data_IF_559978356388
#
_entry.id   IF_559978356388
#
_cell.length_a   1.000
_cell.length_b   1.000
_cell.length_c   1.000
_cell.angle_alpha   90.00
_cell.angle_beta   90.00
_cell.angle_gamma   90.00
#
_symmetry.space_group_name_H-M   'P 1'
#
loop_
_entity.id
_entity.type
_entity.pdbx_description
1 polymer ?
#
# COMPACT_ATOMS: atom_id res chain seq x y z
N UNK A 1 12.25 8.71 9.46
CA UNK A 1 13.19 9.95 9.74
C UNK A 1 14.01 10.21 11.59
N UNK A 2 12.35 11.04 11.81
CA UNK A 2 13.40 11.47 13.72
C UNK A 2 13.38 10.73 13.96
N UNK A 3 12.83 9.11 13.89
CA UNK A 3 13.05 8.62 15.07
C UNK A 3 14.49 7.90 14.82
N UNK A 4 14.87 7.84 13.65
CA UNK A 4 16.15 6.99 12.85
C UNK A 4 17.30 8.16 12.88
N UNK A 5 17.15 9.00 12.42
CA UNK A 5 18.11 9.99 12.23
C UNK A 5 19.97 10.24 13.17
N UNK A 6 19.38 9.45 14.34
CA UNK A 6 20.08 9.79 15.61
C UNK A 6 21.02 8.05 15.55
N UNK A 7 20.57 7.20 14.79
CA UNK A 7 21.39 5.90 15.40
C UNK A 7 22.74 5.76 14.42
N UNK A 8 23.87 5.33 14.76
CA UNK A 8 24.82 5.30 14.18
C UNK A 8 24.27 4.23 12.94
N UNK A 9 24.75 4.52 11.67
CA UNK A 9 24.60 3.67 10.42
C UNK A 9 23.46 3.10 9.92
N UNK A 10 22.80 4.53 10.74
CA UNK A 10 20.99 4.33 9.85
C UNK A 10 20.65 4.36 7.91
N UNK A 11 20.04 3.85 7.68
CA UNK A 11 19.70 4.08 6.63
C UNK A 11 18.88 4.96 6.38
N UNK A 12 18.30 5.72 7.20
CA UNK A 12 17.45 6.87 7.00
C UNK A 12 18.17 8.36 6.89
N UNK A 13 19.07 8.42 6.05
CA UNK A 13 19.76 9.69 5.53
C UNK A 13 19.13 11.42 5.22
N UNK A 14 17.88 11.07 5.14
CA UNK A 14 17.26 12.25 4.58
C UNK A 14 15.78 11.93 4.74
N UNK A 15 14.77 12.91 4.96
CA UNK A 15 13.12 12.85 4.43
C UNK A 15 13.12 11.87 3.73
N UNK A 16 13.26 12.50 1.84
CA UNK A 16 13.07 11.27 1.34
C UNK A 16 13.51 9.61 1.41
N UNK A 17 14.42 9.44 1.88
CA UNK A 17 14.28 8.18 2.45
C UNK A 17 13.31 7.65 3.06
N UNK A 18 12.54 8.42 4.07
CA UNK A 18 11.50 8.38 4.67
C UNK A 18 9.91 7.74 3.52
N UNK A 19 10.15 8.88 2.84
CA UNK A 19 8.88 9.01 1.93
C UNK A 19 9.20 7.40 0.90
N UNK A 20 10.74 7.59 0.27
CA UNK A 20 10.90 6.34 -0.61
C UNK A 20 10.64 4.62 0.48
N UNK A 21 10.98 4.56 1.66
CA UNK A 21 10.86 3.47 2.67
C UNK A 21 8.72 3.58 2.71
N UNK A 22 8.26 4.56 2.85
CA UNK A 22 6.63 3.98 2.67
C UNK A 22 6.22 3.60 1.44
N UNK A 23 6.81 4.41 0.69
CA UNK A 23 6.28 4.14 -0.82
C UNK A 23 6.79 2.55 -1.31
N UNK A 24 7.25 1.54 -0.80
CA UNK A 24 7.90 0.53 -1.20
C UNK A 24 6.86 -0.34 -0.18
N UNK A 25 6.71 -0.45 1.03
CA UNK A 25 6.19 -0.59 1.83
C UNK A 25 4.93 -0.63 2.12
N UNK A 26 4.26 0.24 1.43
CA UNK A 26 2.96 0.33 1.07
C UNK A 26 2.38 -0.72 0.02
N UNK A 27 2.87 0.02 -0.78
CA UNK A 27 2.79 -1.28 -2.20
C UNK A 27 3.37 -2.63 -1.87
N UNK A 28 4.08 -3.05 -0.83
CA UNK A 28 4.52 -4.47 -0.67
C UNK A 28 5.56 -5.16 -1.07
N UNK A 29 6.60 -4.06 -1.90
CA UNK A 29 7.49 -4.21 -2.83
C UNK A 29 8.82 -4.67 -1.60
N UNK A 30 8.68 -3.85 -0.89
CA UNK A 30 9.84 -4.37 0.76
C UNK A 30 11.57 -4.73 -0.18
N UNK A 31 12.54 -3.65 -0.63
CA UNK A 31 12.81 -3.68 -0.77
C UNK A 31 14.19 -4.51 -0.12
N UNK A 32 14.07 -3.61 1.14
CA UNK A 32 14.80 -3.80 2.74
C UNK A 32 16.41 -3.21 2.04
N UNK A 33 16.64 -2.43 1.54
CA UNK A 33 17.57 -1.24 1.31
C UNK A 33 17.35 0.14 2.53
N UNK A 34 16.33 0.19 2.57
CA UNK A 34 15.70 1.19 3.89
C UNK A 34 15.12 0.28 4.77
N UNK A 35 15.41 0.51 5.98
CA UNK A 35 14.63 -0.41 6.82
C UNK A 35 15.18 0.04 8.70
N UNK A 36 13.76 0.54 9.80
CA UNK A 36 14.12 0.92 10.89
C UNK A 36 15.12 0.14 11.47
N UNK A 37 15.65 0.66 12.53
CA UNK A 37 16.35 -0.31 13.02
C UNK A 37 15.98 -0.19 14.60
N UNK A 38 15.52 0.94 15.42
CA UNK A 38 14.89 1.19 16.26
C UNK A 38 13.68 0.80 16.69
N UNK A 39 13.33 0.72 17.98
CA UNK A 39 12.36 0.18 18.24
C UNK A 39 11.07 0.83 18.24
N UNK A 40 11.03 2.14 18.01
CA UNK A 40 10.24 2.87 18.02
C UNK A 40 9.86 2.93 16.41
N UNK A 41 10.78 3.01 15.66
CA UNK A 41 10.64 3.24 14.12
C UNK A 41 9.97 1.67 13.30
N UNK A 42 10.17 0.42 14.36
CA UNK A 42 9.49 -0.56 14.08
C UNK A 42 8.01 -0.59 14.12
N UNK A 43 8.55 -0.06 15.43
CA UNK A 43 6.25 0.68 15.69
C UNK A 43 5.89 1.17 14.78
N UNK A 44 6.30 2.17 14.50
CA UNK A 44 5.66 3.10 13.27
C UNK A 44 5.97 2.42 11.95
N UNK A 45 7.07 1.65 11.20
CA UNK A 45 7.11 0.97 10.29
C UNK A 45 5.55 -0.16 10.34
N UNK A 46 5.49 -0.79 11.49
CA UNK A 46 3.94 -1.82 11.33
C UNK A 46 2.87 -1.11 11.63
N UNK A 47 2.59 0.29 11.77
CA UNK A 47 1.31 1.14 11.32
C UNK A 47 1.26 1.29 10.34
N UNK A 48 2.19 1.66 9.74
CA UNK A 48 2.28 2.04 8.05
C UNK A 48 1.93 1.21 7.61
N UNK A 49 2.89 0.00 7.71
CA UNK A 49 2.46 -1.16 6.56
C UNK A 49 0.88 -1.62 6.98
N UNK A 50 0.21 -1.84 8.00
CA UNK A 50 -1.43 -2.05 8.43
C UNK A 50 -2.15 -1.10 7.45
N UNK A 51 -1.53 0.16 7.55
CA UNK A 51 -2.41 1.24 6.73
C UNK A 51 -2.38 1.71 5.54
N UNK A 52 -1.44 1.09 5.22
CA UNK A 52 -1.21 0.44 3.69
C UNK A 52 -1.91 -0.32 3.00
N UNK A 53 -2.25 -1.84 3.62
CA UNK A 53 -2.81 -2.82 3.22
C UNK A 53 -4.07 -2.50 3.05
N UNK A 54 -4.79 -1.85 4.38
CA UNK A 54 -5.77 -1.22 3.92
C UNK A 54 -6.63 -0.62 3.12
N UNK A 55 -6.03 0.17 3.01
CA UNK A 55 -5.96 1.36 1.47
C UNK A 55 -6.02 0.63 0.41
N UNK A 56 -4.97 -0.66 0.28
CA UNK A 56 -4.65 -1.42 -0.55
C UNK A 56 -6.11 -2.04 -0.92
N UNK A 57 -6.63 -2.47 -0.04
CA UNK A 57 -7.52 -3.58 0.03
C UNK A 57 -9.18 -2.94 -0.41
N UNK A 58 -9.50 -1.80 0.17
CA UNK A 58 -10.53 -0.99 -0.51
C UNK A 58 -9.85 -0.53 -1.34
N UNK A 59 -9.09 -0.03 -2.36
CA UNK A 59 -8.26 0.23 -4.10
C UNK A 59 -9.18 -1.03 -4.87
N UNK A 60 -8.59 -2.46 -4.21
CA UNK A 60 -8.54 -3.53 -4.77
C UNK A 60 -10.31 -3.77 -5.05
N UNK A 61 -11.30 -3.57 -3.91
CA UNK A 61 -12.48 -3.74 -3.32
C UNK A 61 -13.04 -3.10 -4.61
N UNK A 62 -12.97 -1.05 -4.69
CA UNK A 62 -13.50 -0.56 -5.44
C UNK A 62 -13.59 -0.64 -6.98
N UNK A 63 -12.54 -1.48 -7.65
CA UNK A 63 -12.29 -2.06 -9.07
C UNK A 63 -12.61 -3.07 -8.78
N UNK A 64 -13.01 -4.11 -7.96
CA UNK A 64 -13.43 -5.68 -8.12
C UNK A 64 -15.30 -5.07 -8.04
N UNK A 65 -15.92 -4.23 -7.36
CA UNK A 65 -17.03 -3.47 -7.48
C UNK A 65 -17.40 -3.54 -8.91
N UNK A 66 -16.50 -2.27 -9.32
CA UNK A 66 -16.64 -1.80 -10.96
C UNK A 66 -17.02 -2.78 -12.01
N UNK A 67 -16.00 -3.56 -11.76
CA UNK A 67 -15.84 -4.67 -13.25
C UNK A 67 -17.17 -5.58 -12.79
N UNK A 68 -17.50 -5.59 -11.81
CA UNK A 68 -18.55 -6.65 -11.54
C UNK A 68 -20.10 -5.90 -11.82
N UNK A 69 -20.52 -4.92 -11.59
CA UNK A 69 -21.51 -4.29 -12.13
C UNK A 69 -21.45 -3.93 -13.29
N UNK A 70 -20.20 -3.87 -14.02
CA UNK A 70 -20.26 -4.17 -15.75
C UNK A 70 -20.33 -5.52 -16.27
N UNK A 71 -19.89 -6.18 -15.75
CA UNK A 71 -20.18 -7.65 -16.20
C UNK A 71 -21.57 -8.20 -16.11
N UNK A 72 -22.24 -7.69 -15.16
CA UNK A 72 -23.64 -7.52 -14.52
C UNK A 72 -24.67 -7.07 -15.42
N UNK A 73 -24.18 -5.62 -16.05
CA UNK A 73 -25.23 -5.14 -16.77
C UNK A 73 -24.97 -5.76 -18.57
N UNK A 74 -23.68 -6.07 -18.98
CA UNK A 74 -23.19 -6.51 -20.24
C UNK A 74 -24.17 -8.66 -19.97
N UNK A 75 -24.54 -9.15 -18.71
CA UNK A 75 -25.16 -10.00 -18.82
C UNK A 75 -26.42 -9.97 -18.87
N UNK A 76 -27.15 -8.99 -18.46
CA UNK A 76 -28.47 -8.54 -18.99
C UNK A 76 -28.98 -8.28 -20.04
N UNK A 77 -28.17 -7.80 -21.21
CA UNK A 77 -28.09 -6.80 -22.31
C UNK A 77 -28.13 -8.12 -23.04
N UNK A 78 -27.11 -9.12 -22.71
CA UNK A 78 -27.32 -10.59 -23.43
C UNK A 78 -28.19 -11.28 -23.26
N UNK A 79 -28.89 -11.42 -22.21
CA UNK A 79 -30.16 -12.40 -21.81
C UNK A 79 -31.72 -12.21 -21.71
N UNK A 80 -31.65 -10.51 -22.67
CA UNK A 80 -33.01 -10.07 -23.84
C UNK A 80 -32.92 -10.77 -25.42
N UNK A 81 -33.94 -11.48 -25.53
CA UNK A 81 -34.22 -12.08 -26.48
C UNK A 81 -34.44 -11.37 -27.28
N UNK A 82 -33.60 -11.51 -28.91
CA UNK A 82 -33.62 -10.62 -29.88
C UNK A 82 -34.91 -10.93 -30.59
N UNK A 83 -35.32 -9.51 -30.64
CA UNK A 83 -36.68 -9.13 -31.38
C UNK A 83 -36.70 -9.66 -32.81
#
# INVERSE_FOLDING_TARGET
YECERNLPDTSFTSLFDSIWFTAVTVTTVGYGDITPASFTGRLIALITFITGLILFGVFAGMIGGAVTDVLEEHREVNAKPKK
#
